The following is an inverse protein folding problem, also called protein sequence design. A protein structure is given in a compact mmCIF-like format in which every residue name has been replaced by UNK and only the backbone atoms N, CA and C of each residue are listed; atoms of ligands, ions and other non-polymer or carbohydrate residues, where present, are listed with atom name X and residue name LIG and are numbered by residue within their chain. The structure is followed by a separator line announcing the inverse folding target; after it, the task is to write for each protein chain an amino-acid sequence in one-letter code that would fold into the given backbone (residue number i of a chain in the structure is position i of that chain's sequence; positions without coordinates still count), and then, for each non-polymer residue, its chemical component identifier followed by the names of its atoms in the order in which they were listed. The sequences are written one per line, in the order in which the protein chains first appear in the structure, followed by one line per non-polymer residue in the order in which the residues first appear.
data_IF_656189794920
#
_entry.id   IF_656189794920
#
_cell.length_a   1.000
_cell.length_b   1.000
_cell.length_c   1.000
_cell.angle_alpha   90.00
_cell.angle_beta   90.00
_cell.angle_gamma   90.00
#
_symmetry.space_group_name_H-M   'P 1'
#
loop_
_entity.id
_entity.type
_entity.pdbx_description
1 polymer ?
#
# COMPACT_ATOMS: atom_id res chain seq x y z
N UNK A 1 20.51 6.97 -10.08
CA UNK A 1 20.29 5.75 -9.77
C UNK A 1 18.61 6.12 -9.11
N UNK A 2 17.49 5.56 -10.14
CA UNK A 2 16.42 5.66 -9.70
C UNK A 2 15.11 5.35 -8.80
N UNK A 3 16.53 3.87 -7.92
CA UNK A 3 15.92 3.01 -6.66
C UNK A 3 16.63 3.41 -5.82
N UNK A 4 16.94 4.30 -5.36
CA UNK A 4 17.81 4.33 -3.81
C UNK A 4 16.69 3.67 -3.40
N UNK A 5 16.72 2.26 -2.89
CA UNK A 5 16.17 1.29 -1.84
C UNK A 5 16.80 1.67 -0.86
N UNK A 6 16.96 2.54 -0.33
CA UNK A 6 16.83 2.97 1.27
C UNK A 6 16.68 1.19 2.30
N UNK A 7 17.69 0.78 3.03
CA UNK A 7 17.06 -0.10 4.08
C UNK A 7 15.77 0.50 4.86
N UNK A 8 14.37 -0.06 4.57
CA UNK A 8 13.72 0.08 5.59
C UNK A 8 13.41 0.20 6.44
N UNK A 9 14.45 -0.28 7.21
CA UNK A 9 14.61 -0.50 8.68
C UNK A 9 15.48 1.11 9.37
N UNK A 10 15.43 2.28 8.88
CA UNK A 10 16.14 3.44 9.05
C UNK A 10 14.73 4.35 9.44
N UNK A 11 14.02 3.91 10.49
CA UNK A 11 13.32 4.86 10.72
C UNK A 11 13.57 6.24 11.25
N UNK A 12 12.94 7.81 10.56
CA UNK A 12 12.92 8.80 11.12
C UNK A 12 13.00 9.37 12.26
N UNK A 13 14.04 10.32 12.66
CA UNK A 13 14.09 10.54 14.08
C UNK A 13 12.31 11.72 14.18
N UNK A 14 11.89 11.51 15.55
CA UNK A 14 10.62 12.57 15.95
C UNK A 14 11.10 13.80 15.73
N UNK A 15 12.20 14.11 16.22
CA UNK A 15 12.88 15.17 16.09
C UNK A 15 13.03 16.15 14.48
N UNK A 16 13.51 15.24 13.99
CA UNK A 16 13.26 15.67 12.00
C UNK A 16 11.73 15.93 12.13
N UNK A 17 10.90 14.83 12.71
CA UNK A 17 9.42 15.21 12.33
C UNK A 17 8.93 16.67 12.62
N UNK A 18 9.25 17.02 13.89
CA UNK A 18 9.12 18.45 14.33
C UNK A 18 9.48 19.01 13.62
N UNK A 19 10.86 19.39 13.20
CA UNK A 19 11.27 20.29 12.41
C UNK A 19 10.43 20.37 11.09
N UNK A 20 10.01 19.43 9.94
CA UNK A 20 9.25 19.43 9.06
C UNK A 20 8.71 19.71 9.12
N UNK A 21 7.47 19.71 10.28
CA UNK A 21 6.19 20.02 10.67
C UNK A 21 6.32 21.95 11.38
N UNK A 22 7.41 22.53 11.63
CA UNK A 22 7.49 23.43 11.54
C UNK A 22 7.77 24.47 10.33
N UNK A 23 7.88 23.79 9.52
CA UNK A 23 8.40 24.05 8.34
C UNK A 23 7.60 25.75 7.53
N UNK A 24 7.96 26.70 6.82
CA UNK A 24 7.24 27.90 6.51
C UNK A 24 6.22 27.39 5.22
N UNK A 25 6.70 26.20 4.57
CA UNK A 25 6.39 25.51 3.68
C UNK A 25 5.21 24.50 3.24
N UNK A 26 5.15 24.16 4.77
CA UNK A 26 4.44 22.81 5.38
C UNK A 26 3.10 23.65 5.39
N UNK A 27 1.89 22.48 5.23
CA UNK A 27 0.31 23.31 5.97
C UNK A 27 -0.05 22.56 6.96
N UNK A 28 0.40 20.85 7.00
CA UNK A 28 -0.05 20.14 7.77
C UNK A 28 0.99 18.67 7.78
N UNK A 29 1.55 18.20 8.65
CA UNK A 29 2.26 17.22 8.37
C UNK A 29 1.95 15.98 9.23
N UNK A 30 1.73 15.15 8.99
CA UNK A 30 1.12 13.21 9.31
C UNK A 30 2.06 12.42 9.64
N UNK A 31 2.42 12.02 10.77
CA UNK A 31 4.03 11.08 11.14
C UNK A 31 2.94 9.99 11.16
N UNK A 32 3.52 8.85 10.35
CA UNK A 32 3.40 7.39 9.99
C UNK A 32 4.39 6.27 11.24
N UNK A 33 3.89 5.63 11.29
CA UNK A 33 4.49 4.57 12.10
C UNK A 33 4.19 2.91 11.64
N UNK A 34 5.06 2.43 11.29
CA UNK A 34 4.73 0.71 10.60
C UNK A 34 5.65 0.10 11.32
N UNK A 35 5.13 -1.14 11.50
CA UNK A 35 6.16 -2.54 12.00
C UNK A 35 5.27 -3.02 12.53
N UNK A 36 3.73 -2.96 13.43
CA UNK A 36 3.16 -3.81 14.38
C UNK A 36 2.03 -4.42 13.00
N UNK A 37 1.25 -6.00 13.78
CA UNK A 37 0.03 -5.84 13.15
C UNK A 37 -0.70 -6.36 14.57
N UNK A 38 -2.39 -6.36 13.74
CA UNK A 38 -3.10 -7.15 14.56
C UNK A 38 -3.89 -8.65 13.48
N UNK A 39 -3.99 -9.85 13.91
CA UNK A 39 -4.56 -10.99 13.24
C UNK A 39 -4.11 -10.72 11.92
N UNK A 40 -2.62 -10.50 11.49
CA UNK A 40 -2.41 -10.44 10.04
C UNK A 40 -3.04 -9.06 9.25
N UNK A 41 -3.39 -8.08 9.78
CA UNK A 41 -3.86 -6.98 9.43
C UNK A 41 -2.90 -5.81 9.63
N UNK A 42 -2.46 -4.94 8.78
CA UNK A 42 -1.03 -3.73 9.27
C UNK A 42 -1.85 -3.09 10.30
N UNK A 43 -0.31 -2.54 11.22
CA UNK A 43 -1.13 -1.45 12.48
C UNK A 43 -0.64 -0.18 11.78
N UNK A 44 -1.18 1.09 11.68
CA UNK A 44 -0.46 1.99 11.47
C UNK A 44 -0.64 2.98 12.64
N UNK A 45 0.30 3.94 13.08
CA UNK A 45 0.62 4.50 14.18
C UNK A 45 0.45 6.00 13.77
N UNK A 46 -0.38 6.89 14.33
CA UNK A 46 -0.84 8.08 13.84
C UNK A 46 -1.21 8.97 14.48
N UNK A 47 -1.88 10.21 13.66
CA UNK A 47 -2.24 11.38 14.64
C UNK A 47 -3.73 11.98 14.14
N UNK A 48 -4.53 12.72 14.93
CA UNK A 48 -5.94 12.76 14.27
C UNK A 48 -6.05 13.67 13.08
N UNK A 49 -4.61 14.15 12.78
CA UNK A 49 -4.68 14.60 11.51
C UNK A 49 -4.65 13.87 10.55
N UNK A 50 -4.04 12.31 10.76
CA UNK A 50 -4.78 11.66 8.74
C UNK A 50 -5.96 11.39 8.58
N UNK A 51 -7.14 11.64 9.57
CA UNK A 51 -8.47 11.22 9.25
C UNK A 51 -8.93 12.83 8.99
N UNK A 52 -8.41 13.89 9.34
CA UNK A 52 -8.84 15.19 8.74
C UNK A 52 -8.13 15.46 6.96
N UNK A 53 -6.88 15.18 6.84
CA UNK A 53 -6.54 15.55 6.02
C UNK A 53 -5.74 14.42 4.91
N UNK A 54 -6.33 13.29 5.12
CA UNK A 54 -5.93 12.26 3.88
C UNK A 54 -7.10 12.12 3.06
N UNK A 55 -6.30 11.40 1.60
CA UNK A 55 -7.86 12.20 0.83
C UNK A 55 -7.30 10.84 -0.16
N UNK A 56 -8.55 10.05 -0.86
CA UNK A 56 -8.63 9.10 -1.62
C UNK A 56 -9.44 9.59 -2.79
N UNK A 57 -9.48 8.76 -3.86
CA UNK A 57 -9.90 8.87 -5.44
C UNK A 57 -10.31 10.25 -5.28
N UNK A 58 -11.37 10.71 -5.71
CA UNK A 58 -11.45 11.88 -6.11
C UNK A 58 -11.77 13.07 -5.06
N UNK A 59 -10.48 13.11 -4.35
CA UNK A 59 -10.04 14.01 -3.30
C UNK A 59 -11.22 13.39 -1.71
N UNK A 60 -11.79 12.66 -1.80
CA UNK A 60 -12.86 12.33 -1.03
C UNK A 60 -11.76 11.92 0.37
N UNK A 61 -12.55 12.55 1.80
CA UNK A 61 -12.05 12.48 2.95
C UNK A 61 -12.80 11.40 3.40
N UNK A 62 -11.51 10.72 4.53
CA UNK A 62 -12.10 9.61 5.26
C UNK A 62 -13.40 9.99 6.43
N UNK A 63 -14.78 9.34 6.29
CA UNK A 63 -15.49 9.38 6.83
C UNK A 63 -15.43 7.78 8.32
N UNK A 64 -16.27 8.26 9.25
CA UNK A 64 -16.64 7.13 10.18
C UNK A 64 -18.12 6.83 9.77
N UNK A 65 -18.32 4.98 9.54
CA UNK A 65 -19.20 4.53 9.58
C UNK A 65 -19.64 4.45 10.68
N UNK A 66 -19.06 4.38 11.96
CA UNK A 66 -19.24 4.08 13.16
C UNK A 66 -18.48 4.50 14.64
N UNK A 67 -19.28 5.15 15.22
CA UNK A 67 -18.28 5.52 16.63
C UNK A 67 -17.10 6.65 16.26
N UNK A 68 -16.27 7.22 16.38
CA UNK A 68 -15.52 8.34 16.02
C UNK A 68 -13.76 8.19 16.39
N UNK A 69 -13.13 9.20 15.90
CA UNK A 69 -11.50 9.31 15.99
C UNK A 69 -11.09 9.41 17.29
N UNK A 70 -9.68 9.01 17.80
CA UNK A 70 -8.88 8.54 18.65
C UNK A 70 -9.62 9.95 19.90
N UNK A 71 -9.66 9.94 20.95
CA UNK A 71 -9.87 10.75 22.20
C UNK A 71 -9.14 10.36 23.19
N UNK A 72 -8.35 8.82 23.08
CA UNK A 72 -7.67 8.50 24.46
C UNK A 72 -6.40 7.86 23.76
N UNK A 73 -5.16 7.44 24.52
CA UNK A 73 -4.07 7.16 24.25
C UNK A 73 -4.22 5.43 23.13
N UNK A 74 -5.01 5.02 23.94
CA UNK A 74 -5.42 3.24 23.25
C UNK A 74 -6.43 3.11 22.34
N UNK A 75 -7.16 4.31 22.16
CA UNK A 75 -7.89 4.44 20.88
C UNK A 75 -7.72 3.85 19.59
N UNK A 76 -8.50 3.20 19.40
CA UNK A 76 -8.58 2.31 17.76
C UNK A 76 -9.60 2.65 17.18
N UNK A 77 -8.93 2.93 15.74
CA UNK A 77 -9.61 2.91 14.66
C UNK A 77 -9.43 2.13 13.69
N UNK A 78 -10.62 1.17 13.46
CA UNK A 78 -10.41 0.07 12.59
C UNK A 78 -10.95 0.65 10.70
N UNK A 79 -10.36 -0.09 9.79
CA UNK A 79 -10.96 -0.16 8.03
C UNK A 79 -12.23 -0.91 8.39
N UNK A 80 -12.94 -0.42 7.12
CA UNK A 80 -13.78 -1.73 6.76
C UNK A 80 -13.93 -3.42 6.84
N UNK A 81 -12.70 -3.18 6.00
CA UNK A 81 -12.52 -5.00 5.99
C UNK A 81 -11.82 -5.37 7.44
N UNK A 82 -11.03 -4.95 8.23
CA UNK A 82 -10.93 -5.03 9.52
C UNK A 82 -11.98 -5.70 9.83
N UNK A 83 -13.22 -4.56 10.24
CA UNK A 83 -14.29 -5.10 11.01
C UNK A 83 -15.24 -6.07 10.23
N UNK A 84 -15.65 -6.00 8.93
CA UNK A 84 -16.04 -7.27 8.57
C UNK A 84 -15.20 -8.74 8.38
N UNK A 85 -13.92 -8.75 7.92
CA UNK A 85 -13.51 -10.11 8.17
C UNK A 85 -13.44 -10.89 9.93
N UNK A 86 -13.34 -9.50 10.92
CA UNK A 86 -13.00 -10.15 12.38
C UNK A 86 -14.19 -10.02 13.00
N UNK A 87 -15.29 -9.23 12.42
CA UNK A 87 -16.38 -9.47 13.27
C UNK A 87 -16.66 -8.70 14.18
N UNK A 88 -15.27 -7.33 14.25
CA UNK A 88 -15.46 -6.65 15.57
C UNK A 88 -16.47 -5.35 15.31
N UNK A 89 -17.33 -5.04 16.45
CA UNK A 89 -17.45 -4.02 16.61
C UNK A 89 -17.60 -2.22 18.14
N UNK A 90 -17.62 -1.37 17.82
CA UNK A 90 -17.03 -0.20 18.59
C UNK A 90 -17.05 -0.95 20.35
N UNK A 91 -16.07 -0.66 21.19
CA UNK A 91 -15.96 -0.75 22.35
C UNK A 91 -15.74 -2.39 22.28
N UNK A 92 -15.09 -3.46 21.11
CA UNK A 92 -14.31 -4.40 21.12
C UNK A 92 -12.93 -4.04 21.46
N UNK A 93 -12.20 -4.75 22.48
CA UNK A 93 -10.74 -4.63 23.07
C UNK A 93 -10.15 -5.45 21.77
N UNK A 94 -8.87 -4.90 21.54
CA UNK A 94 -8.05 -5.57 20.33
C UNK A 94 -6.63 -5.81 20.92
N UNK A 95 -5.75 -7.09 20.40
CA UNK A 95 -3.99 -6.91 20.97
C UNK A 95 -3.44 -6.54 19.74
N UNK A 96 -2.50 -5.54 19.82
CA UNK A 96 -1.60 -5.02 19.00
C UNK A 96 -0.13 -6.09 19.48
N UNK A 97 0.49 -6.78 17.96
CA UNK A 97 1.42 -7.64 17.97
C UNK A 97 2.42 -7.39 17.47
N UNK A 98 4.03 -7.35 17.36
CA UNK A 98 4.90 -7.00 17.07
C UNK A 98 5.40 -7.50 15.47
N UNK A 99 5.66 -7.13 14.61
CA UNK A 99 5.60 -8.04 13.21
C UNK A 99 4.57 -8.44 12.31
N UNK A 100 4.64 -8.48 11.46
CA UNK A 100 3.59 -9.21 10.26
C UNK A 100 3.05 -10.84 10.83
N UNK A 101 3.76 -11.41 11.78
CA UNK A 101 3.30 -12.76 11.44
C UNK A 101 2.50 -13.18 12.42
N UNK A 102 1.74 -14.42 12.28
CA UNK A 102 0.30 -14.87 13.05
C UNK A 102 0.83 -14.99 14.37
N UNK A 103 1.89 -14.68 14.48
CA UNK A 103 3.04 -15.80 16.25
C UNK A 103 2.78 -14.32 16.65
N UNK A 104 2.41 -14.01 17.75
CA UNK A 104 2.59 -13.13 18.78
C UNK A 104 3.24 -13.67 20.12
N UNK A 105 4.32 -13.05 20.48
CA UNK A 105 5.42 -13.73 21.39
C UNK A 105 4.83 -13.19 22.57
N UNK A 106 4.42 -12.46 22.87
CA UNK A 106 3.38 -11.57 24.18
C UNK A 106 2.14 -11.62 24.07
N UNK A 107 1.24 -13.13 24.96
CA UNK A 107 0.10 -12.75 25.18
C UNK A 107 -0.08 -11.46 25.87
N UNK A 108 -0.69 -10.54 25.38
CA UNK A 108 -1.13 -9.43 26.03
C UNK A 108 -2.95 -9.28 26.63
N UNK A 109 -2.78 -10.30 27.55
CA UNK A 109 -4.39 -10.62 27.42
C UNK A 109 -5.14 -9.40 28.74
N UNK A 110 -4.48 -8.64 28.95
CA UNK A 110 -4.75 -7.16 29.09
C UNK A 110 -4.49 -6.06 28.30
N UNK A 111 -5.01 -6.67 26.47
CA UNK A 111 -4.56 -4.77 25.90
C UNK A 111 -5.37 -4.14 26.44
N UNK A 112 -5.11 -3.02 26.35
CA UNK A 112 -5.35 -1.68 26.54
C UNK A 112 -6.39 -0.92 25.53
N UNK A 113 -6.24 -1.58 24.37
CA UNK A 113 -6.82 -1.10 23.22
C UNK A 113 -8.45 -1.62 22.44
N UNK A 114 -9.02 -0.49 22.96
CA UNK A 114 -9.91 -0.15 22.33
C UNK A 114 -10.29 0.22 21.19
N UNK A 115 -11.45 -0.95 20.02
CA UNK A 115 -12.04 0.44 19.26
C UNK A 115 -12.93 1.67 19.87
N UNK A 116 -12.63 1.98 18.57
CA UNK A 116 -13.69 3.74 19.25
C UNK A 116 -14.07 4.12 17.76
N UNK A 117 -13.74 3.44 16.52
CA UNK A 117 -14.03 3.74 15.49
C UNK A 117 -14.22 2.60 14.32
N UNK A 118 -15.16 2.56 13.70
CA UNK A 118 -14.79 1.93 12.56
C UNK A 118 -15.38 2.89 10.89
N UNK A 119 -13.94 2.85 10.15
CA UNK A 119 -14.40 3.96 8.96
C UNK A 119 -15.03 3.23 7.79
N UNK A 120 -15.72 4.31 7.14
CA UNK A 120 -16.42 3.43 6.26
C UNK A 120 -15.60 3.02 4.93
N UNK A 121 -16.06 1.71 4.01
CA UNK A 121 -15.24 2.03 2.75
C UNK A 121 -14.74 2.79 1.93
N UNK A 122 -13.84 2.40 1.73
CA UNK A 122 -13.13 3.56 0.71
C UNK A 122 -12.43 2.67 -0.78
N UNK A 123 -12.53 1.62 -0.95
CA UNK A 123 -11.99 0.69 -1.88
C UNK A 123 -10.26 0.88 -1.80
N UNK A 124 -9.70 1.13 -0.86
CA UNK A 124 -8.13 1.82 -0.40
C UNK A 124 -7.73 0.73 0.34
N UNK A 125 -6.33 0.23 0.50
CA UNK A 125 -5.32 -0.72 1.64
C UNK A 125 -5.74 0.07 2.88
N UNK A 126 -6.20 1.15 3.50
CA UNK A 126 -6.89 1.97 4.65
C UNK A 126 -7.95 0.78 4.63
N UNK A 127 -8.84 0.39 4.22
CA UNK A 127 -10.01 -0.35 4.39
C UNK A 127 -9.12 -1.73 5.16
N UNK A 128 -7.81 -1.94 5.21
CA UNK A 128 -7.24 -3.41 5.63
C UNK A 128 -6.01 -2.76 6.97
N UNK A 129 -6.69 -1.83 7.42
CA UNK A 129 -5.24 -0.71 8.51
C UNK A 129 -6.14 -0.73 9.56
N UNK A 130 -5.72 -1.16 10.68
CA UNK A 130 -5.77 -0.60 11.99
C UNK A 130 -5.71 0.78 12.28
N UNK A 131 -5.93 1.80 12.92
CA UNK A 131 -4.75 2.76 13.13
C UNK A 131 -5.50 3.00 14.71
N UNK A 132 -4.06 3.47 15.51
CA UNK A 132 -4.05 3.77 16.71
C UNK A 132 -2.91 4.96 16.67
N UNK A 133 -2.77 5.19 17.96
CA UNK A 133 -2.31 6.61 18.37
C UNK A 133 -0.80 6.52 18.36
N UNK A 134 -0.05 7.16 17.51
CA UNK A 134 1.55 7.20 17.65
C UNK A 134 2.03 6.92 18.83
N UNK A 135 1.13 7.59 20.02
CA UNK A 135 2.02 7.37 21.36
C UNK A 135 1.81 5.84 21.56
N UNK A 136 0.70 5.12 21.70
CA UNK A 136 0.49 3.92 21.79
C UNK A 136 1.41 3.07 21.02
N UNK A 137 1.79 3.53 19.78
CA UNK A 137 2.78 2.40 19.57
C UNK A 137 4.36 2.41 20.17
N UNK A 138 4.58 3.44 20.59
CA UNK A 138 5.91 4.17 21.47
C UNK A 138 5.21 3.60 23.00
N UNK A 139 4.27 3.52 23.40
CA UNK A 139 3.61 2.57 24.55
C UNK A 139 4.20 1.11 24.46
N UNK A 140 3.73 0.47 23.63
CA UNK A 140 3.91 -0.88 23.56
C UNK A 140 5.30 -1.55 23.53
N UNK A 141 6.35 -0.45 23.27
CA UNK A 141 7.93 -0.53 23.44
C UNK A 141 8.13 -0.30 24.53
N UNK A 142 7.31 0.00 25.53
CA UNK A 142 8.31 0.24 27.33
C UNK A 142 8.21 -1.41 27.56
N UNK A 143 9.29 -1.27 28.94
CA UNK A 143 9.25 -2.06 29.59
C UNK A 143 7.55 -2.55 30.26
N UNK A 144 6.92 -3.59 30.42
CA UNK A 144 5.77 -4.56 30.62
C UNK A 144 4.97 -3.68 32.22
N UNK A 145 6.20 -3.43 32.72
CA UNK A 145 6.16 -2.48 34.27
C UNK A 145 5.19 -0.98 33.96
N UNK A 146 5.93 -0.33 33.08
CA UNK A 146 5.34 1.13 32.67
C UNK A 146 4.51 1.36 31.61
N UNK A 147 4.13 0.30 30.96
CA UNK A 147 3.19 0.01 29.71
C UNK A 147 1.97 -0.43 30.77
N UNK A 148 1.78 -1.24 31.93
CA UNK A 148 0.84 -1.55 32.48
C UNK A 148 0.79 -0.27 33.53
N UNK A 149 1.63 0.50 34.05
CA UNK A 149 1.00 1.81 34.57
C UNK A 149 0.05 2.80 33.57
N UNK A 150 0.68 2.76 32.27
CA UNK A 150 0.31 3.60 31.62
C UNK A 150 -1.41 3.03 30.90
N UNK A 151 -1.35 1.76 31.13
CA UNK A 151 -2.17 1.52 30.42
C UNK A 151 -3.35 1.45 31.67
N UNK A 152 -3.27 1.65 32.83
CA UNK A 152 -4.09 2.02 33.90
C UNK A 152 -4.13 3.11 34.33
N UNK A 153 -3.31 4.60 33.92
CA UNK A 153 -3.65 6.24 33.60
C UNK A 153 -3.45 6.74 32.72
N UNK A 154 -3.70 6.56 31.51
CA UNK A 154 -3.01 6.99 30.15
C UNK A 154 -2.73 8.27 29.96
N UNK A 155 -3.68 9.38 30.88
CA UNK A 155 -3.12 10.56 30.96
C UNK A 155 -2.30 11.02 31.73
N UNK A 156 -1.53 10.59 32.99
CA UNK A 156 -0.65 11.04 33.53
C UNK A 156 0.95 10.82 33.20
N UNK A 157 1.24 9.91 31.91
CA UNK A 157 2.30 10.33 31.64
C UNK A 157 2.22 10.60 29.71
N UNK A 158 2.88 11.71 29.35
CA UNK A 158 3.23 11.59 28.31
C UNK A 158 4.44 10.90 27.25
N UNK A 159 4.54 9.90 26.80
CA UNK A 159 5.10 9.47 25.81
C UNK A 159 5.33 9.79 24.49
N UNK A 160 6.53 10.47 24.58
CA UNK A 160 7.04 11.01 23.59
C UNK A 160 7.49 9.86 22.24
N UNK A 161 6.86 9.99 20.87
CA UNK A 161 7.63 9.28 20.14
C UNK A 161 9.16 9.33 19.69
N UNK A 162 10.26 8.23 19.94
CA UNK A 162 11.49 8.41 19.56
C UNK A 162 11.85 8.53 18.20
N UNK A 163 10.83 7.68 17.08
CA UNK A 163 11.14 7.52 15.80
C UNK A 163 9.47 7.39 15.09
N UNK A 164 9.56 7.20 13.74
CA UNK A 164 8.08 7.07 13.34
C UNK A 164 8.96 6.43 11.64
N UNK A 165 8.29 6.09 10.84
CA UNK A 165 8.50 5.33 9.05
C UNK A 165 9.14 6.21 8.32
N UNK A 166 7.55 6.76 8.12
CA UNK A 166 7.19 8.06 7.64
C UNK A 166 6.96 9.27 7.91
N UNK A 167 6.69 10.45 6.80
CA UNK A 167 5.64 11.45 6.91
C UNK A 167 5.41 11.66 5.80
N UNK A 168 4.02 12.14 6.06
CA UNK A 168 2.95 12.91 5.32
C UNK A 168 2.88 14.21 4.90
N UNK A 169 3.45 15.01 3.60
CA UNK A 169 3.04 16.37 4.66
C UNK A 169 2.20 16.85 2.78
N UNK A 170 1.74 18.23 3.66
CA UNK A 170 0.70 18.79 3.07
C UNK A 170 1.52 19.96 2.47
N UNK A 171 1.54 20.77 1.45
CA UNK A 171 2.00 21.96 1.34
C UNK A 171 1.41 22.71 0.94
N UNK A 172 1.74 24.39 1.87
CA UNK A 172 0.84 25.34 1.27
C UNK A 172 0.58 25.91 -0.25
N UNK A 173 1.60 25.24 -1.01
CA UNK A 173 1.75 26.17 -2.83
C UNK A 173 2.38 24.57 -3.19
N UNK A 174 2.06 24.58 -4.35
CA UNK A 174 2.45 23.48 -5.52
C UNK A 174 4.29 23.72 -5.47
N UNK A 175 4.25 25.46 -6.02
CA UNK A 175 5.56 26.15 -6.54
C UNK A 175 6.80 25.58 -5.10
N UNK A 176 6.33 25.22 -4.35
CA UNK A 176 6.97 25.35 -3.14
C UNK A 176 8.00 23.51 -3.09
N UNK A 177 7.18 22.35 -3.84
CA UNK A 177 6.77 21.09 -4.31
C UNK A 177 8.71 20.84 -4.09
N UNK A 178 9.22 21.72 -5.14
CA UNK A 178 11.03 20.85 -5.61
C UNK A 178 11.94 21.48 -4.74
N UNK A 179 11.32 22.64 -3.98
CA UNK A 179 12.34 23.43 -3.02
C UNK A 179 12.75 22.42 -2.12
N UNK A 180 11.52 22.34 -1.25
CA UNK A 180 11.46 21.27 -0.27
C UNK A 180 11.18 19.63 -0.41
N UNK A 181 11.51 19.20 -1.34
CA UNK A 181 12.06 17.83 -2.20
C UNK A 181 13.50 18.08 -1.72
N UNK A 182 14.46 19.41 -2.22
CA UNK A 182 15.84 19.23 -1.82
C UNK A 182 16.20 19.89 -0.87
N UNK A 183 15.43 20.06 -0.10
CA UNK A 183 15.63 20.60 1.22
C UNK A 183 15.94 19.54 2.16
N UNK A 184 14.31 18.44 2.09
CA UNK A 184 14.85 17.28 2.75
C UNK A 184 15.68 16.24 2.13
N UNK A 185 15.84 16.50 0.44
CA UNK A 185 16.99 15.44 0.59
C UNK A 185 18.41 15.87 0.86
N UNK A 186 18.70 16.93 0.84
CA UNK A 186 19.92 17.17 1.49
C UNK A 186 19.86 17.51 2.76
N UNK A 187 18.73 17.52 3.83
CA UNK A 187 19.10 17.29 5.33
C UNK A 187 19.89 16.29 6.07
N UNK A 188 20.94 17.30 6.85
CA UNK A 188 21.97 16.61 7.75
C UNK A 188 21.84 15.75 8.82
N UNK A 189 20.75 16.18 9.33
CA UNK A 189 20.66 15.00 10.69
C UNK A 189 20.14 14.17 10.59
N UNK A 190 19.71 13.44 9.71
CA UNK A 190 18.66 12.62 9.46
C UNK A 190 18.79 12.17 7.96
N UNK A 191 18.76 10.92 7.60
CA UNK A 191 19.06 10.26 6.30
C UNK A 191 17.43 10.12 5.68
N UNK A 192 16.94 11.68 5.03
CA UNK A 192 15.53 11.66 4.59
C UNK A 192 15.73 11.45 3.01
N UNK A 193 14.62 10.89 2.22
CA UNK A 193 14.04 10.98 1.29
C UNK A 193 12.65 11.60 1.10
N UNK A 194 12.73 12.55 0.36
CA UNK A 194 11.24 13.40 -0.35
C UNK A 194 10.59 12.57 -1.47
N UNK A 195 9.87 11.42 -1.77
CA UNK A 195 8.87 11.06 -2.51
C UNK A 195 8.06 11.50 -2.89
N UNK A 196 7.83 12.34 -4.06
CA UNK A 196 6.60 12.99 -4.78
C UNK A 196 5.62 12.00 -5.52
N UNK A 197 4.25 11.24 -4.86
CA UNK A 197 3.86 10.29 -5.27
C UNK A 197 3.30 10.16 -6.62
N UNK A 198 3.02 11.13 -7.43
CA UNK A 198 2.72 11.41 -8.91
C UNK A 198 4.04 11.34 -9.65
N UNK A 199 5.27 11.45 -8.96
CA UNK A 199 6.51 11.34 -9.77
C UNK A 199 6.67 9.71 -10.17
N UNK A 200 6.41 9.41 -8.59
CA UNK A 200 6.46 7.76 -8.55
C UNK A 200 5.72 6.93 -9.02
N UNK A 201 4.82 7.53 -9.28
CA UNK A 201 3.46 6.55 -10.22
C UNK A 201 4.13 6.15 -11.80
N UNK A 202 4.34 8.04 -12.27
CA UNK A 202 4.94 7.89 -13.58
C UNK A 202 5.72 7.16 -14.02
N UNK A 203 6.53 7.17 -12.72
CA UNK A 203 7.75 5.91 -13.74
C UNK A 203 7.29 4.34 -13.36
N UNK A 204 6.61 4.70 -12.52
CA UNK A 204 6.07 2.65 -12.54
C UNK A 204 5.24 2.67 -13.94
N UNK A 205 4.74 3.74 -14.64
CA UNK A 205 3.66 3.28 -15.36
C UNK A 205 4.72 3.79 -16.85
N UNK A 206 5.82 3.78 -16.52
CA UNK A 206 7.16 4.05 -17.81
C UNK A 206 7.56 2.52 -17.72
N UNK A 207 7.72 1.87 -16.45
CA UNK A 207 8.32 0.49 -16.63
C UNK A 207 7.31 -0.76 -17.30
N UNK A 208 6.14 -0.32 -16.99
CA UNK A 208 4.77 -1.22 -17.58
C UNK A 208 5.11 -1.33 -19.00
N UNK A 209 5.43 -0.15 -19.55
CA UNK A 209 5.24 0.47 -20.64
C UNK A 209 6.19 -0.39 -21.55
N UNK A 210 7.32 -0.54 -21.00
CA UNK A 210 8.60 -1.56 -21.46
C UNK A 210 7.80 -2.93 -21.69
N UNK A 211 7.59 -3.33 -20.37
CA UNK A 211 6.92 -5.17 -20.69
C UNK A 211 5.68 -5.07 -21.54
N UNK A 212 4.81 -3.91 -21.62
CA UNK A 212 3.68 -4.33 -22.99
C UNK A 212 4.30 -4.05 -23.88
N UNK A 213 5.20 -3.72 -23.89
CA UNK A 213 5.61 -3.27 -25.43
C UNK A 213 6.55 -4.53 -25.97
N UNK A 214 7.46 -5.24 -24.75
CA UNK A 214 7.95 -6.61 -24.98
C UNK A 214 6.64 -7.90 -25.03
N UNK A 215 5.52 -7.79 -24.36
CA UNK A 215 4.67 -8.51 -24.88
C UNK A 215 3.54 -8.48 -26.55
N UNK A 216 3.68 -7.42 -26.79
CA UNK A 216 2.93 -6.75 -27.96
C UNK A 216 4.26 -6.87 -29.11
N UNK A 217 4.91 -7.54 -29.05
CA UNK A 217 6.57 -8.16 -29.65
C UNK A 217 6.31 -9.52 -29.95
N UNK A 218 6.03 -10.27 -29.04
CA UNK A 218 5.70 -11.68 -28.46
C UNK A 218 4.40 -12.28 -28.98
N UNK A 219 3.85 -11.32 -29.24
CA UNK A 219 2.24 -11.30 -29.71
C UNK A 219 2.42 -11.67 -30.69
N UNK A 220 3.31 -10.79 -31.86
CA UNK A 220 3.63 -10.11 -33.34
C UNK A 220 4.42 -11.20 -34.07
N UNK A 221 5.32 -12.13 -33.69
CA UNK A 221 5.85 -13.06 -33.41
C UNK A 221 4.74 -14.68 -33.50
N UNK A 222 4.38 -14.53 -32.16
CA UNK A 222 3.87 -15.83 -32.17
C UNK A 222 2.34 -15.86 -33.70
N UNK A 223 1.85 -14.82 -33.69
CA UNK A 223 0.91 -14.39 -34.73
C UNK A 223 1.09 -14.83 -36.19
N UNK A 224 2.59 -14.67 -36.37
CA UNK A 224 3.74 -14.80 -37.83
C UNK A 224 3.61 -15.76 -37.62
N UNK A 225 4.60 -16.71 -36.53
CA UNK A 225 4.37 -18.14 -36.62
C UNK A 225 3.05 -19.02 -37.06
N UNK A 226 1.80 -18.94 -36.20
CA UNK A 226 0.39 -19.32 -36.69
C UNK A 226 0.42 -18.98 -37.77
N UNK A 227 0.48 -18.25 -38.68
CA UNK A 227 0.27 -17.99 -39.79
C UNK A 227 0.83 -18.61 -41.18
N UNK A 228 2.24 -19.00 -40.91
CA UNK A 228 3.20 -19.60 -41.22
C UNK A 228 2.88 -21.44 -40.86
N UNK A 229 2.71 -21.52 -39.86
CA UNK A 229 2.00 -22.71 -39.77
C UNK A 229 0.54 -23.27 -40.39
N UNK A 230 -0.59 -22.39 -40.54
CA UNK A 230 -1.47 -22.20 -40.76
C UNK A 230 -1.45 -22.56 -42.69
N UNK A 231 -0.34 -22.00 -43.22
CA UNK A 231 0.10 -21.64 -44.50
C UNK A 231 0.45 -23.47 -45.28
N UNK A 232 1.59 -23.53 -43.78
CA UNK A 232 2.22 -25.17 -44.06
C UNK A 232 0.83 -25.73 -44.57
N UNK A 233 -0.11 -26.30 -43.52
CA UNK A 233 -0.97 -27.09 -43.29
C UNK A 233 -1.81 -27.07 -44.89
N UNK A 234 -2.15 -26.01 -45.11
CA UNK A 234 -2.95 -25.49 -46.31
C UNK A 234 -2.65 -25.85 -47.43
N UNK A 235 -1.03 -26.29 -47.75
CA UNK A 235 -0.14 -26.63 -49.03
C UNK A 235 -0.34 -28.07 -49.00
N UNK A 236 -0.14 -28.36 -47.41
CA UNK A 236 0.21 -29.88 -47.69
C UNK A 236 -1.61 -30.46 -47.59
N UNK A 237 -2.38 -30.04 -47.26
CA UNK A 237 -4.18 -30.42 -47.75
C UNK A 237 -4.17 -30.24 -48.93
N UNK A 238 -3.96 -29.26 -49.84
CA UNK A 238 -4.14 -29.11 -51.20
C UNK A 238 -2.95 -30.22 -52.29
N UNK A 239 -1.63 -30.59 -51.82
CA UNK A 239 -1.12 -31.47 -52.61
C UNK A 239 -1.68 -32.91 -52.16
N UNK A 240 -1.91 -33.03 -51.13
CA UNK A 240 -2.77 -34.71 -50.99
C UNK A 240 -4.32 -34.46 -51.84
N UNK A 241 -5.04 -33.43 -51.71
CA UNK A 241 -5.88 -33.42 -52.90
C UNK A 241 -5.88 -33.78 -54.42
N UNK A 242 -4.70 -32.50 -54.84
CA UNK A 242 -4.05 -32.89 -56.21
C UNK A 242 -3.67 -34.56 -56.25
N UNK A 243 -2.85 -35.28 -55.58
CA UNK A 243 -2.93 -36.46 -55.78
C UNK A 243 -4.43 -37.63 -55.82
N UNK A 244 -4.84 -37.35 -55.05
CA UNK A 244 -6.70 -37.83 -54.98
C UNK A 244 -7.10 -37.39 -56.68
N UNK A 245 -7.33 -36.14 -56.67
CA UNK A 245 -7.75 -35.56 -58.02
C UNK A 245 -7.11 -36.09 -59.18
N UNK A 246 -6.11 -36.40 -59.71
CA UNK A 246 -5.23 -36.88 -60.56
C UNK A 246 -5.95 -38.52 -60.52
N UNK A 247 -6.31 -39.02 -59.83
CA UNK A 247 -6.50 -40.66 -59.67
C UNK A 247 -8.20 -40.69 -60.03
N UNK A 248 -8.89 -39.33 -59.56
CA UNK A 248 -10.33 -39.44 -60.07
C UNK A 248 -10.31 -38.98 -61.55
N UNK A 249 -9.50 -38.46 -62.34
CA UNK A 249 -9.22 -38.06 -63.50
C UNK A 249 -8.57 -38.94 -64.42
N UNK A 250 -8.13 -40.27 -63.89
CA UNK A 250 -7.85 -41.36 -64.51
C UNK A 250 -8.72 -42.12 -64.80
N UNK A 251 -9.33 -42.38 -63.87
CA UNK A 251 -10.61 -43.15 -63.67
C UNK A 251 -12.01 -42.18 -64.20
N UNK A 252 -11.74 -41.05 -65.24
CA UNK A 252 -12.30 -40.28 -66.05
C UNK A 252 -13.89 -39.50 -65.43
N UNK A 253 -13.26 -38.96 -63.99
CA UNK A 253 -13.68 -38.24 -63.59
C UNK A 253 -13.55 -36.71 -64.34
N UNK A 254 -14.89 -36.41 -65.32
CA UNK A 254 -14.64 -35.01 -65.69
C UNK A 254 -14.84 -33.56 -64.83
N UNK A 255 -14.19 -32.78 -65.54
CA UNK A 255 -13.49 -31.11 -64.41
C UNK A 255 -15.17 -30.74 -63.67
N UNK A 256 -16.43 -31.11 -64.06
CA UNK A 256 -17.39 -30.65 -63.45
C UNK A 256 -18.17 -31.61 -62.50
N UNK A 257 -17.14 -33.28 -61.59
CA UNK A 257 -17.49 -33.70 -60.70
C UNK A 257 -16.63 -33.33 -59.31
N UNK A 258 -15.92 -32.87 -59.99
CA UNK A 258 -14.28 -33.06 -58.26
C UNK A 258 -14.51 -31.64 -58.02
#
# INVERSE_FOLDING_TARGET
SVFRMGNPTNNIKYESFQTLNRSALVKWAIPISLGDSHKGFRVLGTTDSYFRHYQFGDQQTLSFHQGQKFNSMFDTVIGADVAKKLGYRVGDHIVISHGIGHTSFANHDKSPFIISGILAPTGTPVDKTVHVSLQAIEAIHLAPSQFQMLANNPDDISVEPKSITAVMLGLKSKFSTFKLQRDINNYKNDRLMAVLPGVAMTELWGLMSYVENLLRVIAGLVLLSSLFGLSTMLLASINERQSEIAVFRVLGAGPGRI
#
